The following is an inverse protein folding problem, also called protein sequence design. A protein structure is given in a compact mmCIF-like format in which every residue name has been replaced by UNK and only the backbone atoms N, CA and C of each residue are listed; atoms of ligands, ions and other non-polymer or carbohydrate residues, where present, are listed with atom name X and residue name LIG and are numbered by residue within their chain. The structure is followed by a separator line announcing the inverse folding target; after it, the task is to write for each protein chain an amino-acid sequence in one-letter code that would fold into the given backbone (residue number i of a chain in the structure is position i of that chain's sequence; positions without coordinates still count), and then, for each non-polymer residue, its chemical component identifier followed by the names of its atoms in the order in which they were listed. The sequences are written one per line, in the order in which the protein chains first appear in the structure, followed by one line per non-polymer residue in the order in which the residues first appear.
data_IF_205699607149
#
_entry.id   IF_205699607149
#
_cell.length_a   1.000
_cell.length_b   1.000
_cell.length_c   1.000
_cell.angle_alpha   90.00
_cell.angle_beta   90.00
_cell.angle_gamma   90.00
#
_symmetry.space_group_name_H-M   'P 1'
#
loop_
_entity.id
_entity.type
_entity.pdbx_description
1 polymer ?
#
# COMPACT_ATOMS: atom_id res chain seq x y z
N UNK A 1 23.97 6.05 -24.27
CA UNK A 1 24.73 6.36 -22.51
C UNK A 1 24.79 4.96 -21.98
N UNK A 2 25.77 4.21 -21.60
CA UNK A 2 26.43 3.05 -20.67
C UNK A 2 25.84 3.44 -19.89
N UNK A 3 24.80 2.31 -19.01
CA UNK A 3 24.14 2.04 -18.07
C UNK A 3 24.97 2.45 -16.79
N UNK A 4 26.60 2.31 -16.70
CA UNK A 4 27.26 2.42 -15.47
C UNK A 4 27.44 3.23 -14.86
N UNK A 5 26.55 4.14 -15.30
CA UNK A 5 27.25 5.91 -15.01
C UNK A 5 26.35 6.58 -14.39
N UNK A 6 24.84 6.25 -14.14
CA UNK A 6 23.70 6.62 -13.49
C UNK A 6 24.02 5.81 -12.08
N UNK A 7 24.28 7.53 -10.76
CA UNK A 7 24.34 7.12 -9.77
C UNK A 7 23.43 6.50 -9.06
N UNK A 8 23.07 5.52 -7.85
CA UNK A 8 22.28 4.75 -7.46
C UNK A 8 21.23 5.49 -6.87
N UNK A 9 19.90 5.93 -7.20
CA UNK A 9 19.13 6.38 -6.81
C UNK A 9 18.50 5.86 -6.18
N UNK A 10 18.39 6.89 -4.58
CA UNK A 10 18.01 6.24 -3.89
C UNK A 10 16.36 6.43 -3.93
N UNK A 11 15.25 4.85 -3.79
CA UNK A 11 13.76 4.75 -4.30
C UNK A 11 13.58 6.60 -3.79
N UNK A 12 11.90 6.74 -3.93
CA UNK A 12 11.60 8.06 -2.95
C UNK A 12 10.71 7.83 -1.91
N UNK A 13 11.08 6.27 -0.84
CA UNK A 13 10.86 6.05 0.44
C UNK A 13 9.69 6.59 0.79
N UNK A 14 8.49 6.40 0.29
CA UNK A 14 7.12 6.34 0.43
C UNK A 14 6.47 5.51 1.04
N UNK A 15 5.95 5.70 2.10
CA UNK A 15 4.53 4.70 2.75
C UNK A 15 4.08 4.17 1.77
N UNK A 16 3.90 2.97 1.62
CA UNK A 16 3.43 1.78 0.47
C UNK A 16 3.39 2.32 -0.48
N UNK A 17 4.58 2.94 -1.14
CA UNK A 17 5.01 3.90 -2.36
C UNK A 17 4.08 5.18 -2.35
N UNK A 18 3.15 5.51 -1.89
CA UNK A 18 2.51 6.37 -2.18
C UNK A 18 2.37 7.99 -1.47
N UNK A 19 2.63 7.43 -0.34
CA UNK A 19 2.45 8.81 1.10
C UNK A 19 3.78 9.38 1.26
N UNK A 20 4.10 10.09 1.70
CA UNK A 20 4.96 10.79 2.46
C UNK A 20 5.12 10.21 3.78
N UNK A 21 6.12 9.67 4.58
CA UNK A 21 6.22 9.01 5.79
C UNK A 21 6.33 10.10 6.80
N UNK A 22 6.94 11.05 6.78
CA UNK A 22 7.02 12.58 7.82
C UNK A 22 5.67 12.88 8.71
N UNK A 23 5.87 13.17 9.50
CA UNK A 23 5.34 13.31 10.75
C UNK A 23 3.85 14.60 10.00
N UNK A 24 4.52 15.41 9.19
CA UNK A 24 3.77 16.70 9.08
C UNK A 24 2.71 15.98 8.10
N UNK A 25 3.36 15.81 6.73
CA UNK A 25 2.09 15.27 5.55
C UNK A 25 1.34 14.03 6.37
N UNK A 26 2.01 12.87 7.35
CA UNK A 26 0.86 12.14 8.01
C UNK A 26 -0.30 12.91 8.41
N UNK A 27 -0.05 14.32 9.21
CA UNK A 27 -0.98 14.89 10.18
C UNK A 27 -1.85 15.70 9.19
N UNK A 28 -1.12 16.46 7.90
CA UNK A 28 -2.22 16.97 7.02
C UNK A 28 -3.12 16.10 5.95
N UNK A 29 -2.59 14.77 5.71
CA UNK A 29 -2.93 14.03 4.30
C UNK A 29 -3.49 14.61 3.21
N UNK A 30 -2.42 15.65 2.63
CA UNK A 30 -3.39 16.40 1.18
C UNK A 30 -2.41 15.71 0.48
N UNK A 31 -1.26 15.32 0.32
CA UNK A 31 -0.45 14.55 -0.62
C UNK A 31 -0.52 12.91 -0.99
N UNK A 32 -0.68 12.42 -1.91
CA UNK A 32 -0.39 10.56 -2.13
C UNK A 32 0.34 11.42 -3.47
N UNK A 33 1.00 9.89 -4.13
CA UNK A 33 1.59 9.75 -5.52
C UNK A 33 1.23 8.46 -5.46
N UNK A 34 0.76 7.96 -7.28
CA UNK A 34 0.36 6.71 -7.91
C UNK A 34 0.77 6.17 -8.95
N UNK A 35 1.01 5.32 -9.52
CA UNK A 35 1.18 4.91 -10.78
C UNK A 35 2.45 4.91 -11.25
N UNK A 36 3.45 5.04 -10.61
CA UNK A 36 4.68 4.37 -10.43
C UNK A 36 5.49 3.21 -10.32
N UNK A 37 4.19 2.63 -9.66
CA UNK A 37 4.40 1.42 -9.48
C UNK A 37 4.31 0.15 -10.38
N UNK A 38 5.12 -1.02 -10.73
CA UNK A 38 5.22 -1.78 -12.06
C UNK A 38 4.77 -3.23 -11.70
N UNK A 39 3.62 -3.85 -11.98
CA UNK A 39 3.68 -4.80 -11.90
C UNK A 39 2.09 -5.99 -12.90
N UNK A 40 2.54 -6.91 -13.20
CA UNK A 40 1.18 -7.60 -14.13
C UNK A 40 -0.58 -6.81 -14.02
N UNK A 41 -0.94 -6.63 -13.12
CA UNK A 41 -1.89 -6.27 -12.40
C UNK A 41 -2.43 -4.83 -12.57
N UNK A 42 -2.07 -3.88 -13.10
CA UNK A 42 -1.74 -2.48 -12.92
C UNK A 42 -3.05 -1.77 -12.70
N UNK A 43 -4.02 -2.25 -13.95
CA UNK A 43 -5.32 -1.77 -13.43
C UNK A 43 -5.74 -1.60 -12.24
N UNK A 44 -6.31 -3.04 -11.69
CA UNK A 44 -6.49 -3.78 -10.59
C UNK A 44 -5.80 -2.69 -9.29
N UNK A 45 -4.80 -2.05 -9.13
CA UNK A 45 -3.35 -1.83 -7.74
C UNK A 45 -4.31 -0.31 -8.45
N UNK A 46 -4.07 0.26 -9.52
CA UNK A 46 -4.79 1.34 -9.44
C UNK A 46 -5.59 1.82 -9.29
N UNK A 47 -6.91 0.96 -8.87
CA UNK A 47 -8.16 1.24 -8.73
C UNK A 47 -8.27 1.02 -7.46
N UNK A 48 -7.53 0.22 -6.71
CA UNK A 48 -6.99 -0.16 -5.20
C UNK A 48 -6.11 0.68 -4.63
N UNK A 49 -5.32 1.49 -5.30
CA UNK A 49 -4.58 2.36 -4.72
C UNK A 49 -5.41 3.59 -4.64
N UNK A 50 -6.33 3.98 -5.33
CA UNK A 50 -7.51 5.03 -5.76
C UNK A 50 -8.26 4.57 -4.56
N UNK A 51 -8.57 3.95 -4.36
CA UNK A 51 -9.19 3.37 -2.89
C UNK A 51 -8.88 4.09 -1.46
N UNK A 52 -7.53 3.98 -1.64
CA UNK A 52 -6.82 3.61 -0.47
C UNK A 52 -5.96 5.10 -0.47
N UNK A 53 -6.04 5.99 -1.63
CA UNK A 53 -5.30 7.42 -1.52
C UNK A 53 -6.74 8.24 -1.13
N UNK A 54 -8.20 7.79 -1.42
CA UNK A 54 -9.53 8.54 -0.91
C UNK A 54 -9.58 8.36 0.41
N UNK A 55 -9.33 7.21 0.76
CA UNK A 55 -9.59 6.89 2.20
C UNK A 55 -8.56 7.36 3.39
N UNK A 56 -7.53 7.62 3.03
CA UNK A 56 -6.34 8.33 3.54
C UNK A 56 -6.46 9.57 3.97
N UNK A 57 -7.07 10.38 2.68
CA UNK A 57 -7.17 12.16 2.91
C UNK A 57 -8.36 12.19 3.85
N UNK A 58 -9.74 10.97 3.50
CA UNK A 58 -10.82 11.29 4.57
C UNK A 58 -10.36 11.04 5.38
N UNK A 59 -9.43 9.86 6.41
CA UNK A 59 -9.04 10.21 7.15
C UNK A 59 -9.69 8.30 7.94
N UNK A 60 -10.73 7.90 6.91
CA UNK A 60 -11.32 6.85 7.07
C UNK A 60 -10.57 5.01 7.00
N UNK A 61 -9.27 5.65 6.40
CA UNK A 61 -8.37 4.35 6.60
C UNK A 61 -8.76 3.10 7.70
N UNK A 62 -9.07 2.21 7.59
CA UNK A 62 -8.92 1.33 9.08
C UNK A 62 -7.67 0.87 9.42
N UNK A 63 -6.58 0.93 9.24
CA UNK A 63 -5.09 0.95 9.22
C UNK A 63 -4.54 2.46 8.54
N UNK A 64 -4.57 3.52 9.77
CA UNK A 64 -3.96 4.92 8.94
C UNK A 64 -2.79 4.95 9.73
N UNK A 65 -1.64 5.37 8.56
CA UNK A 65 -0.51 5.84 9.02
C UNK A 65 -0.35 6.95 9.89
N UNK A 66 -1.26 7.49 9.76
CA UNK A 66 -1.43 9.01 10.46
C UNK A 66 -1.88 9.03 11.46
N UNK A 67 -2.24 7.66 12.13
CA UNK A 67 -2.32 7.34 13.70
C UNK A 67 -1.21 7.49 14.36
N UNK A 68 0.14 7.43 13.86
CA UNK A 68 1.49 7.39 14.42
C UNK A 68 1.76 9.20 14.83
N UNK A 69 0.97 10.20 14.61
CA UNK A 69 0.91 11.73 14.75
C UNK A 69 -0.11 12.22 15.34
N UNK A 70 -1.19 11.23 15.30
CA UNK A 70 -2.77 11.39 16.23
C UNK A 70 -2.10 12.18 17.62
N UNK A 71 -2.71 12.75 17.84
CA UNK A 71 -2.78 13.70 19.27
C UNK A 71 -4.15 12.51 20.24
N UNK A 72 -3.63 12.55 21.73
CA UNK A 72 -4.06 11.37 22.15
C UNK A 72 -5.51 11.77 22.03
N UNK A 73 -6.40 12.50 22.08
CA UNK A 73 -7.77 12.84 22.14
C UNK A 73 -8.79 12.00 20.62
N UNK A 74 -8.41 11.57 19.77
CA UNK A 74 -8.66 11.34 18.83
C UNK A 74 -8.86 9.71 17.91
N UNK A 75 -7.75 9.26 19.21
CA UNK A 75 -7.13 7.80 18.20
C UNK A 75 -8.04 6.77 17.28
N UNK A 76 -7.96 7.00 15.44
CA UNK A 76 -8.34 6.02 15.02
C UNK A 76 -7.24 4.71 15.14
N UNK A 77 -7.61 4.14 16.33
CA UNK A 77 -7.38 2.65 16.38
C UNK A 77 -7.60 1.97 15.40
N UNK A 78 -6.72 1.13 15.10
CA UNK A 78 -6.89 0.35 13.96
C UNK A 78 -8.31 -1.36 14.55
N UNK A 79 -8.53 -1.72 13.58
CA UNK A 79 -8.96 -2.87 13.78
C UNK A 79 -8.75 -4.11 15.29
N UNK A 80 -7.14 -3.98 15.48
CA UNK A 80 -7.24 -4.84 16.58
C UNK A 80 -6.91 -3.95 17.90
N UNK A 81 -7.59 -2.54 17.92
CA UNK A 81 -6.96 -1.44 18.93
C UNK A 81 -4.95 -0.90 18.83
N UNK A 82 -4.76 -1.09 17.91
CA UNK A 82 -3.53 -0.91 18.05
C UNK A 82 -3.40 0.76 17.19
N UNK A 83 -2.44 1.49 17.70
CA UNK A 83 -2.07 2.81 17.14
C UNK A 83 -0.50 2.37 16.29
N UNK A 84 -0.51 2.68 15.11
CA UNK A 84 0.77 2.90 14.87
C UNK A 84 1.96 3.90 14.86
N UNK A 85 3.07 3.33 15.31
CA UNK A 85 4.01 4.57 16.06
C UNK A 85 4.90 4.97 14.74
N UNK A 86 5.35 6.49 14.48
CA UNK A 86 6.17 6.78 13.60
C UNK A 86 7.24 5.89 13.09
N UNK A 87 7.81 5.37 14.32
CA UNK A 87 9.26 4.71 13.72
C UNK A 87 8.54 3.58 13.24
N UNK A 88 7.62 2.60 13.13
CA UNK A 88 7.12 1.87 12.65
C UNK A 88 5.92 2.07 11.25
N UNK A 89 5.79 3.35 11.04
CA UNK A 89 6.17 3.66 9.97
C UNK A 89 7.09 3.89 9.14
N UNK A 90 8.26 4.37 9.38
CA UNK A 90 9.26 4.45 9.02
C UNK A 90 10.20 3.15 8.64
N UNK A 91 10.07 2.49 9.66
CA UNK A 91 10.58 0.89 9.24
C UNK A 91 9.81 0.62 8.19
N UNK A 92 8.69 0.34 7.99
CA UNK A 92 7.51 -0.66 6.83
C UNK A 92 8.55 0.32 5.40
N UNK A 93 8.37 1.67 5.32
CA UNK A 93 8.80 2.44 4.37
C UNK A 93 10.18 2.27 4.06
N UNK A 94 10.99 1.97 4.55
CA UNK A 94 12.30 1.24 4.54
C UNK A 94 12.74 0.06 3.97
N UNK A 95 11.74 -0.95 4.79
CA UNK A 95 11.56 -2.12 4.29
C UNK A 95 11.19 -2.70 3.08
N UNK A 96 10.26 -2.07 2.38
CA UNK A 96 9.07 -2.29 1.39
C UNK A 96 9.88 -1.43 0.38
N UNK A 97 10.37 -0.31 0.35
CA UNK A 97 11.11 0.52 -0.68
C UNK A 97 12.36 -0.07 -1.13
N UNK A 98 13.10 -1.49 -0.35
CA UNK A 98 14.40 -1.71 -0.35
C UNK A 98 14.03 -3.41 -1.06
N UNK A 99 12.94 -3.72 -0.26
CA UNK A 99 12.52 -5.03 -1.24
C UNK A 99 13.09 -5.37 -2.52
N UNK A 100 12.89 -4.44 -3.56
CA UNK A 100 12.93 -4.63 -5.16
C UNK A 100 14.66 -4.57 -5.45
N UNK A 101 15.06 -4.03 -3.99
CA UNK A 101 17.03 -4.29 -4.53
C UNK A 101 17.23 -5.83 -4.80
N UNK A 102 17.18 -6.73 -3.61
CA UNK A 102 17.18 -7.42 -3.38
C UNK A 102 16.54 -8.86 -4.61
N UNK A 103 15.08 -8.73 -4.83
CA UNK A 103 14.57 -9.88 -5.49
C UNK A 103 14.61 -9.34 -6.86
N UNK A 104 14.24 -8.02 -7.13
CA UNK A 104 14.52 -7.63 -8.50
C UNK A 104 15.84 -6.42 -9.21
N UNK A 105 16.82 -7.69 -8.77
CA UNK A 105 18.37 -6.81 -9.35
C UNK A 105 18.59 -6.84 -10.58
N UNK A 106 18.02 -6.87 -11.24
CA UNK A 106 18.19 -6.66 -12.64
C UNK A 106 17.50 -5.90 -13.17
N UNK A 107 16.25 -5.62 -12.77
CA UNK A 107 15.06 -4.61 -13.22
C UNK A 107 15.32 -3.38 -12.54
N UNK A 108 14.41 -2.89 -12.24
CA UNK A 108 14.48 -1.19 -12.10
C UNK A 108 13.91 -1.43 -10.27
N UNK A 109 13.92 -2.31 -9.39
CA UNK A 109 13.62 -2.56 -8.16
C UNK A 109 14.39 -1.43 -7.53
N UNK A 110 15.50 -1.51 -7.72
CA UNK A 110 16.50 -0.49 -6.71
C UNK A 110 16.20 0.77 -6.61
N UNK A 111 15.53 1.35 -8.06
CA UNK A 111 15.09 2.66 -7.93
C UNK A 111 13.38 3.07 -8.12
N UNK A 112 12.74 1.95 -8.33
CA UNK A 112 11.27 2.26 -7.94
C UNK A 112 10.77 0.91 -7.79
N UNK A 113 9.55 1.09 -7.32
CA UNK A 113 8.22 -0.13 -6.44
C UNK A 113 8.75 -0.96 -7.81
N UNK A 114 9.46 -1.66 -8.10
CA UNK A 114 9.23 -2.97 -9.02
C UNK A 114 8.52 -4.01 -8.40
N UNK A 115 7.63 -5.24 -8.27
CA UNK A 115 6.69 -6.09 -7.65
C UNK A 115 5.82 -7.00 -8.77
N UNK A 116 6.34 -7.17 -9.73
CA UNK A 116 6.39 -7.94 -10.72
C UNK A 116 4.80 -9.24 -10.32
N UNK A 117 5.89 -9.95 -9.09
CA UNK A 117 5.30 -10.98 -8.92
C UNK A 117 4.64 -11.50 -7.50
N UNK A 118 4.52 -10.05 -6.82
CA UNK A 118 4.06 -9.22 -5.41
C UNK A 118 2.88 -8.86 -5.49
N UNK A 119 2.13 -8.91 -6.84
CA UNK A 119 1.25 -7.71 -7.00
C UNK A 119 -0.31 -8.33 -5.94
N UNK A 120 -0.32 -9.50 -5.59
CA UNK A 120 -1.58 -9.82 -4.70
C UNK A 120 -0.92 -9.03 -3.54
N UNK A 121 -0.23 -9.61 -2.68
CA UNK A 121 -0.07 -9.00 -1.51
C UNK A 121 0.36 -7.68 -1.36
N UNK A 122 0.80 -6.83 -2.26
CA UNK A 122 0.72 -5.29 -2.54
C UNK A 122 -0.63 -5.36 -2.35
N UNK A 123 -1.55 -5.84 -2.74
CA UNK A 123 -3.13 -5.19 -2.84
C UNK A 123 -3.74 -5.73 -1.76
N UNK A 124 -3.19 -7.12 -1.09
CA UNK A 124 -3.76 -7.46 0.57
C UNK A 124 -3.53 -6.38 1.24
N UNK A 125 -2.32 -5.62 1.51
CA UNK A 125 -1.79 -4.68 2.14
C UNK A 125 -2.94 -3.75 1.70
N UNK A 126 -3.21 -2.90 1.28
CA UNK A 126 -4.33 -1.67 1.11
C UNK A 126 -5.31 -2.35 1.40
N UNK A 127 -5.78 -3.22 0.97
CA UNK A 127 -6.96 -3.72 0.93
C UNK A 127 -7.15 -4.33 2.89
N UNK A 128 -6.21 -4.69 3.40
CA UNK A 128 -6.79 -4.67 4.75
C UNK A 128 -6.38 -3.36 5.37
N UNK A 129 -6.08 -2.70 5.05
CA UNK A 129 -5.81 -1.05 5.38
C UNK A 129 -6.80 -0.15 5.40
N UNK A 130 -7.66 -0.43 4.07
CA UNK A 130 -9.36 -0.42 4.21
C UNK A 130 -10.07 -1.05 4.92
N UNK A 131 -9.73 -2.05 5.61
CA UNK A 131 -10.24 -2.70 6.28
C UNK A 131 -11.18 -3.52 5.22
N UNK A 132 -10.84 -4.45 4.40
CA UNK A 132 -11.82 -5.27 3.74
C UNK A 132 -11.29 -6.79 3.86
N UNK A 133 -12.01 -7.03 3.40
CA UNK A 133 -11.52 -8.57 3.25
C UNK A 133 -9.95 -8.82 2.21
N UNK A 134 -9.32 -9.38 2.93
CA UNK A 134 -8.10 -9.72 1.67
C UNK A 134 -8.31 -10.98 1.09
N UNK A 135 -8.63 -11.83 1.51
CA UNK A 135 -8.76 -13.03 0.83
C UNK A 135 -10.42 -13.41 0.15
N UNK A 136 -9.75 -13.21 -1.56
CA UNK A 136 -11.08 -13.08 -2.08
C UNK A 136 -12.14 -14.09 -2.61
N UNK A 137 -11.16 -15.39 -2.59
CA UNK A 137 -11.89 -16.64 -2.97
C UNK A 137 -12.67 -17.40 -1.66
N UNK A 138 -13.82 -17.80 -2.33
CA UNK A 138 -14.64 -19.11 -1.42
C UNK A 138 -13.63 -20.35 -1.18
N UNK A 139 -13.09 -19.93 0.23
CA UNK A 139 -12.55 -20.93 0.62
C UNK A 139 -10.79 -21.10 0.66
N UNK A 140 -10.52 -21.72 1.46
CA UNK A 140 -8.91 -22.23 1.87
C UNK A 140 -7.79 -22.87 0.30
N UNK A 141 -8.99 -23.84 -0.31
CA UNK A 141 -8.42 -24.57 -1.55
C UNK A 141 -8.04 -24.18 -2.69
N UNK A 142 -9.30 -23.09 -2.74
CA UNK A 142 -9.13 -22.35 -4.32
C UNK A 142 -8.54 -20.72 -3.63
N UNK A 143 -7.68 -20.52 -2.85
CA UNK A 143 -7.22 -19.44 -2.60
C UNK A 143 -5.98 -20.11 -2.90
N UNK A 144 -5.78 -21.19 -2.73
CA UNK A 144 -3.93 -22.03 -2.84
C UNK A 144 -3.72 -22.31 -4.17
N UNK A 145 -5.21 -23.12 -5.22
CA UNK A 145 -5.10 -23.25 -6.14
C UNK A 145 -5.75 -22.35 -7.38
N UNK A 146 -6.42 -21.75 -7.38
CA UNK A 146 -6.87 -20.83 -8.29
C UNK A 146 -6.22 -19.38 -8.72
N UNK A 147 -6.20 -18.53 -9.45
CA UNK A 147 -4.90 -17.49 -9.96
C UNK A 147 -6.01 -16.61 -9.30
N UNK A 148 -5.79 -15.51 -9.00
CA UNK A 148 -5.99 -14.04 -8.62
C UNK A 148 -6.07 -13.26 -9.86
N UNK A 149 -7.66 -12.92 -10.01
CA UNK A 149 -7.72 -12.26 -11.21
C UNK A 149 -8.82 -10.75 -10.93
N UNK A 150 -9.10 -9.78 -11.92
CA UNK A 150 -9.53 -8.84 -11.53
C UNK A 150 -11.33 -8.79 -11.49
N UNK A 151 -11.78 -10.37 -11.39
CA UNK A 151 -13.02 -10.88 -11.40
C UNK A 151 -12.99 -10.86 -9.75
N UNK A 152 -12.26 -11.46 -8.87
CA UNK A 152 -12.12 -11.49 -7.43
C UNK A 152 -12.24 -10.27 -6.59
N UNK A 153 -11.84 -8.95 -7.60
CA UNK A 153 -11.71 -7.24 -7.18
C UNK A 153 -13.30 -6.39 -7.22
N UNK A 154 -13.91 -7.51 -8.32
CA UNK A 154 -15.34 -6.58 -8.88
C UNK A 154 -16.46 -5.95 -7.98
N UNK A 155 -15.91 -6.30 -6.71
CA UNK A 155 -17.02 -6.06 -5.65
C UNK A 155 -16.22 -4.82 -4.50
N UNK A 156 -15.33 -4.31 -4.64
CA UNK A 156 -14.30 -3.36 -3.81
C UNK A 156 -15.30 -2.27 -3.77
N UNK A 157 -15.57 -1.72 -4.39
CA UNK A 157 -16.26 -0.33 -3.91
C UNK A 157 -18.21 -0.51 -3.21
N UNK A 158 -18.55 -1.43 -3.50
CA UNK A 158 -19.75 -1.78 -2.86
C UNK A 158 -19.35 -2.35 -1.34
N UNK A 159 -18.06 -3.05 -1.49
CA UNK A 159 -17.46 -3.16 0.23
C UNK A 159 -17.14 -2.21 0.67
N UNK A 160 -16.25 -1.37 0.64
CA UNK A 160 -15.75 -0.14 0.79
C UNK A 160 -16.71 0.78 1.52
N UNK A 161 -18.06 1.13 0.38
CA UNK A 161 -18.97 1.84 0.46
C UNK A 161 -19.60 1.15 1.98
N UNK A 162 -19.90 -0.16 2.05
CA UNK A 162 -21.14 -0.60 3.12
C UNK A 162 -20.12 -0.53 4.29
N UNK A 163 -19.04 -0.65 4.40
CA UNK A 163 -17.76 -0.40 5.32
C UNK A 163 -17.94 0.83 5.99
N UNK A 164 -18.32 1.74 5.55
CA UNK A 164 -18.45 3.03 6.07
C UNK A 164 -19.89 3.82 6.77
N UNK A 165 -20.45 2.91 6.34
CA UNK A 165 -21.91 3.02 6.45
C UNK A 165 -22.27 2.00 8.03
#
# INVERSE_FOLDING_TARGET
MNASEVPPRTPMMLYHFMVPGTAEFLRTKDIAFTGYSTNFSNGTCAHIQGLWISAFFDGTLARDPSSAVASESGSNKDISGKTMTLNEVHWQTVLHNRFGKWRYPKDTGFKSPDFIFEAVPFMDMMMADLGLAVHRKKGWFKEMTEPYGPEDYATINKEFAARLH
#
